data_IF_934383996516
#
_entry.id   IF_934383996516
#
_cell.length_a   1.000
_cell.length_b   1.000
_cell.length_c   1.000
_cell.angle_alpha   90.00
_cell.angle_beta   90.00
_cell.angle_gamma   90.00
#
_symmetry.space_group_name_H-M   'P 1'
#
loop_
_entity.id
_entity.type
_entity.pdbx_description
1 polymer ?
#
# COMPACT_ATOMS: atom_id res chain seq x y z
N UNK A 1 26.35 -28.25 48.79
CA UNK A 1 26.17 -27.63 47.20
C UNK A 1 24.53 -27.77 47.52
N UNK A 2 23.26 -26.90 47.29
CA UNK A 2 21.95 -27.42 47.94
C UNK A 2 21.20 -27.14 47.03
N UNK A 3 20.51 -27.88 46.38
CA UNK A 3 19.69 -27.71 45.08
C UNK A 3 18.44 -26.82 45.39
N UNK A 4 17.75 -25.46 45.37
CA UNK A 4 16.92 -24.93 45.17
C UNK A 4 15.87 -25.67 44.19
N UNK A 5 14.52 -26.07 44.59
CA UNK A 5 13.60 -26.63 43.47
C UNK A 5 12.47 -25.24 43.75
N UNK A 6 12.27 -24.54 42.69
CA UNK A 6 11.28 -23.32 42.75
C UNK A 6 10.20 -23.87 42.18
N UNK A 7 9.15 -24.11 42.73
CA UNK A 7 7.75 -24.60 42.06
C UNK A 7 6.95 -23.42 41.88
N UNK A 8 6.84 -23.08 40.66
CA UNK A 8 6.09 -22.20 40.43
C UNK A 8 4.23 -22.67 39.95
N UNK A 9 3.39 -22.35 40.72
CA UNK A 9 2.11 -22.81 40.84
C UNK A 9 1.77 -21.48 39.41
N UNK A 10 0.61 -22.76 38.45
CA UNK A 10 0.33 -21.66 37.20
C UNK A 10 -1.33 -21.55 38.25
N UNK A 11 -1.42 -20.43 37.81
CA UNK A 11 -2.54 -20.00 38.59
C UNK A 11 -3.49 -20.19 36.75
N UNK A 12 -3.95 -21.29 36.77
CA UNK A 12 -4.92 -21.61 35.31
C UNK A 12 -6.71 -20.69 35.31
N UNK A 13 -6.53 -19.79 34.96
CA UNK A 13 -7.87 -18.91 34.70
C UNK A 13 -8.13 -18.80 33.70
N UNK A 14 -9.59 -19.85 34.03
CA UNK A 14 -10.32 -19.81 32.53
C UNK A 14 -10.59 -18.71 32.16
N UNK A 15 -10.23 -18.30 30.75
CA UNK A 15 -10.53 -17.29 29.95
C UNK A 15 -12.39 -17.38 29.35
N UNK A 16 -13.35 -16.86 29.74
CA UNK A 16 -14.25 -17.23 29.64
C UNK A 16 -14.36 -16.23 28.41
N UNK A 17 -14.41 -17.33 27.65
CA UNK A 17 -14.87 -16.46 26.16
C UNK A 17 -16.43 -16.14 26.60
N UNK A 18 -16.88 -14.87 25.90
CA UNK A 18 -18.53 -14.29 26.04
C UNK A 18 -19.07 -15.03 25.11
N UNK A 19 -20.86 -14.98 25.74
CA UNK A 19 -21.49 -16.10 24.69
C UNK A 19 -20.98 -15.18 22.91
N UNK A 20 -21.13 -15.67 21.65
CA UNK A 20 -21.62 -15.21 20.69
C UNK A 20 -22.48 -14.11 20.67
N UNK A 21 -22.61 -13.08 19.71
CA UNK A 21 -23.84 -12.20 20.14
C UNK A 21 -25.29 -12.90 19.72
N UNK A 22 -26.04 -12.74 19.96
CA UNK A 22 -27.48 -13.31 19.52
C UNK A 22 -27.60 -13.26 18.27
N UNK A 23 -28.10 -14.83 17.56
CA UNK A 23 -28.81 -14.43 16.44
C UNK A 23 -29.73 -13.13 16.30
N UNK A 24 -29.79 -12.89 15.22
CA UNK A 24 -31.27 -11.83 14.66
C UNK A 24 -32.18 -12.25 13.77
N UNK A 25 -31.86 -13.27 13.07
CA UNK A 25 -32.48 -14.35 12.35
C UNK A 25 -32.10 -15.77 11.87
N UNK A 26 -32.83 -16.21 11.62
CA UNK A 26 -32.88 -17.47 11.37
C UNK A 26 -33.28 -18.19 9.36
N UNK A 27 -33.89 -17.13 9.10
CA UNK A 27 -34.41 -17.12 7.44
C UNK A 27 -34.65 -15.90 7.50
N UNK A 28 -34.93 -15.25 5.80
CA UNK A 28 -34.96 -14.10 5.32
C UNK A 28 -36.12 -13.38 5.63
N UNK A 29 -37.33 -14.20 5.88
CA UNK A 29 -38.71 -14.29 6.68
C UNK A 29 -38.56 -13.39 7.87
N UNK A 30 -37.70 -13.67 8.64
CA UNK A 30 -37.68 -13.02 9.88
C UNK A 30 -37.25 -11.45 9.80
N UNK A 31 -36.56 -10.73 8.79
CA UNK A 31 -35.98 -9.79 8.09
C UNK A 31 -36.90 -8.61 7.41
N UNK A 32 -37.04 -7.70 7.62
CA UNK A 32 -37.22 -6.26 6.64
C UNK A 32 -37.87 -6.95 5.53
N UNK A 33 -38.09 -7.81 4.79
CA UNK A 33 -38.08 -8.21 3.38
C UNK A 33 -38.58 -6.97 2.74
N UNK A 34 -39.64 -6.06 3.17
CA UNK A 34 -40.33 -4.93 2.32
C UNK A 34 -38.95 -3.58 1.85
N UNK A 35 -38.10 -3.96 2.66
CA UNK A 35 -36.93 -3.12 2.61
C UNK A 35 -35.92 -3.68 1.69
N UNK A 36 -36.03 -4.84 1.82
CA UNK A 36 -35.04 -5.77 0.67
C UNK A 36 -34.05 -6.40 1.39
N UNK A 37 -34.23 -6.50 3.19
CA UNK A 37 -33.48 -7.52 3.68
C UNK A 37 -33.56 -9.04 3.76
N UNK A 38 -32.17 -9.33 3.74
CA UNK A 38 -31.88 -11.09 3.65
C UNK A 38 -31.33 -11.39 4.94
N UNK A 39 -31.85 -12.64 5.90
CA UNK A 39 -30.52 -13.55 6.51
C UNK A 39 -29.77 -14.14 6.20
N UNK A 40 -28.73 -13.65 6.68
CA UNK A 40 -27.17 -14.88 6.29
C UNK A 40 -26.62 -14.50 7.71
N UNK A 41 -25.55 -15.40 7.59
CA UNK A 41 -25.11 -15.67 8.92
C UNK A 41 -25.58 -16.07 10.41
N UNK A 42 -27.16 -15.39 10.40
CA UNK A 42 -27.94 -15.20 11.47
C UNK A 42 -27.85 -13.33 11.39
N UNK A 43 -27.72 -12.72 10.59
CA UNK A 43 -27.62 -10.91 11.01
C UNK A 43 -28.51 -11.02 9.38
N UNK A 44 -30.13 -10.02 9.88
CA UNK A 44 -30.13 -9.44 8.62
C UNK A 44 -29.34 -7.95 8.04
N UNK A 45 -29.18 -7.91 6.54
CA UNK A 45 -28.68 -7.34 5.66
C UNK A 45 -29.25 -6.79 5.36
N UNK A 46 -29.17 -5.56 5.22
CA UNK A 46 -29.84 -4.75 3.65
C UNK A 46 -30.18 -3.26 4.48
N UNK A 47 -31.35 -2.74 3.50
CA UNK A 47 -31.59 -1.38 3.63
C UNK A 47 -30.74 -0.31 3.39
N UNK A 48 -29.79 -0.03 3.04
CA UNK A 48 -28.38 0.46 2.99
C UNK A 48 -29.29 1.89 2.77
N UNK A 49 -28.30 3.13 3.73
CA UNK A 49 -28.98 4.33 3.32
C UNK A 49 -28.77 4.41 1.86
N UNK A 50 -29.49 5.70 1.40
CA UNK A 50 -29.59 6.14 0.16
C UNK A 50 -28.14 6.88 -0.09
N UNK A 51 -27.20 7.00 -1.42
CA UNK A 51 -26.04 7.44 -1.67
C UNK A 51 -24.59 6.67 -2.06
N UNK A 52 -23.73 7.48 -2.39
CA UNK A 52 -22.31 7.40 -2.47
C UNK A 52 -21.78 6.91 -1.70
N UNK A 53 -21.15 5.14 -1.53
CA UNK A 53 -20.32 4.54 -0.68
C UNK A 53 -18.69 4.66 -1.13
N UNK A 54 -18.03 4.68 -0.18
CA UNK A 54 -16.40 4.16 -0.87
C UNK A 54 -16.21 3.27 0.40
N UNK A 55 -15.10 2.56 -0.05
CA UNK A 55 -14.22 1.74 0.96
C UNK A 55 -12.82 1.05 0.49
N UNK A 56 -12.21 0.56 1.50
CA UNK A 56 -10.47 0.25 1.06
C UNK A 56 -10.69 -1.15 1.49
N UNK A 57 -10.61 -2.29 0.86
CA UNK A 57 -10.54 -3.34 0.61
C UNK A 57 -9.11 -3.48 0.99
N UNK A 58 -8.61 -3.95 2.35
CA UNK A 58 -7.30 -4.48 2.15
C UNK A 58 -7.19 -5.90 2.23
N UNK A 59 -5.93 -6.94 2.02
CA UNK A 59 -5.93 -8.16 1.80
C UNK A 59 -5.68 -8.93 3.26
N UNK A 60 -6.45 -10.05 3.26
CA UNK A 60 -6.15 -11.14 4.28
C UNK A 60 -4.67 -10.67 5.20
N UNK A 61 -4.46 -10.69 6.19
CA UNK A 61 -2.96 -10.57 7.20
C UNK A 61 -2.18 -11.35 6.58
N UNK A 62 -2.60 -13.06 6.05
CA UNK A 62 -1.22 -13.87 5.23
C UNK A 62 -1.17 -13.28 3.73
N UNK A 63 -2.05 -12.50 3.42
CA UNK A 63 -1.70 -12.50 2.24
C UNK A 63 -1.29 -10.67 1.76
N UNK A 64 -0.86 -10.29 2.86
CA UNK A 64 -0.68 -8.97 2.67
C UNK A 64 0.67 -8.79 1.87
N UNK A 65 1.71 -9.95 1.56
CA UNK A 65 2.98 -9.91 0.91
C UNK A 65 2.57 -9.83 -0.63
N UNK A 66 1.65 -10.61 -1.55
CA UNK A 66 1.13 -10.88 -2.34
C UNK A 66 -0.01 -10.53 -3.08
N UNK A 67 -0.94 -9.31 -2.70
CA UNK A 67 -2.16 -8.99 -3.20
C UNK A 67 -1.77 -7.31 -2.46
N UNK A 68 -2.02 -6.48 -2.83
CA UNK A 68 -2.69 -5.32 -2.81
C UNK A 68 -4.01 -4.45 -2.30
N UNK A 69 -3.98 -3.38 -1.50
CA UNK A 69 -5.20 -2.84 -0.76
C UNK A 69 -5.86 -2.23 -2.31
N UNK A 70 -7.00 -1.84 -2.41
CA UNK A 70 -7.82 -1.65 -3.36
C UNK A 70 -9.21 -0.82 -3.12
N UNK A 71 -8.90 0.49 -3.28
CA UNK A 71 -10.20 1.34 -3.42
C UNK A 71 -11.22 1.27 -4.25
N UNK A 72 -12.57 1.30 -3.94
CA UNK A 72 -13.74 0.83 -4.24
C UNK A 72 -14.46 2.18 -4.37
N UNK A 73 -15.05 2.68 -5.50
CA UNK A 73 -16.25 3.80 -5.27
C UNK A 73 -17.44 2.99 -5.94
N UNK A 74 -18.97 2.91 -4.88
CA UNK A 74 -19.89 2.90 -5.59
C UNK A 74 -21.13 3.92 -5.27
N UNK A 75 -21.98 3.93 -6.67
CA UNK A 75 -22.97 4.45 -6.71
C UNK A 75 -23.76 4.48 -5.84
N UNK A 76 -23.95 3.08 -4.92
CA UNK A 76 -25.14 3.08 -3.66
C UNK A 76 -24.39 1.27 -3.83
N UNK A 77 -25.32 0.61 -2.10
CA UNK A 77 -25.12 -0.33 -2.31
C UNK A 77 -26.24 -1.31 -2.39
N UNK A 78 -26.27 -2.30 -2.94
CA UNK A 78 -27.43 -3.22 -3.47
C UNK A 78 -28.65 -3.12 -2.40
N UNK A 79 -29.55 -4.00 -2.42
CA UNK A 79 -30.56 -3.69 -1.31
C UNK A 79 -30.46 -5.02 -0.43
N UNK A 80 -30.11 -6.15 -0.55
CA UNK A 80 -29.20 -6.94 0.07
C UNK A 80 -27.95 -6.96 1.08
N UNK A 81 -27.34 -5.95 0.44
CA UNK A 81 -26.16 -5.06 1.14
C UNK A 81 -25.10 -6.19 0.35
N UNK A 82 -25.05 -6.91 -0.47
CA UNK A 82 -24.43 -8.05 -1.01
C UNK A 82 -23.51 -7.39 -2.33
N UNK A 83 -22.17 -6.94 -2.36
CA UNK A 83 -21.69 -7.08 -3.62
C UNK A 83 -20.95 -7.89 -4.18
N UNK A 84 -21.14 -9.37 -4.35
CA UNK A 84 -20.22 -10.17 -4.70
C UNK A 84 -19.18 -10.22 -4.45
N UNK A 85 -18.39 -10.97 -5.00
CA UNK A 85 -16.67 -11.46 -4.79
C UNK A 85 -15.72 -10.36 -5.35
N UNK A 86 -15.10 -9.93 -4.62
CA UNK A 86 -14.07 -8.92 -5.07
C UNK A 86 -12.45 -9.39 -5.38
N UNK A 87 -12.21 -9.31 -6.54
CA UNK A 87 -10.53 -10.03 -6.70
C UNK A 87 -9.60 -8.69 -6.03
N UNK A 88 -8.99 -9.13 -5.84
CA UNK A 88 -7.48 -8.19 -5.32
C UNK A 88 -6.12 -8.45 -6.08
N UNK A 89 -5.98 -7.56 -7.11
CA UNK A 89 -4.63 -7.28 -7.61
C UNK A 89 -3.07 -8.04 -6.52
N UNK A 90 -3.02 -8.67 -7.75
CA UNK A 90 -1.29 -8.70 -7.09
C UNK A 90 -0.34 -7.35 -7.59
N UNK A 91 0.62 -6.90 -6.47
CA UNK A 91 1.10 -5.60 -6.57
C UNK A 91 2.39 -5.89 -7.74
N UNK A 92 2.59 -4.77 -8.58
CA UNK A 92 3.51 -4.33 -9.71
C UNK A 92 4.91 -3.78 -9.13
N UNK A 93 6.18 -4.35 -9.73
CA UNK A 93 7.76 -4.03 -9.09
C UNK A 93 7.47 -2.72 -10.01
N UNK A 94 8.41 -1.49 -9.38
CA UNK A 94 9.19 -1.00 -10.00
C UNK A 94 10.66 -0.99 -9.23
N UNK A 95 11.96 -1.17 -10.55
CA UNK A 95 13.08 -1.12 -9.86
C UNK A 95 14.33 -0.74 -10.63
N UNK A 96 15.13 -0.07 -10.12
CA UNK A 96 16.00 0.68 -10.68
C UNK A 96 17.30 1.07 -9.79
N UNK A 97 18.15 1.68 -10.83
CA UNK A 97 19.29 2.71 -10.10
C UNK A 97 19.49 4.26 -9.45
N UNK A 98 19.12 4.64 -8.67
CA UNK A 98 19.91 6.01 -8.20
C UNK A 98 21.00 6.39 -8.89
N UNK A 99 21.38 7.31 -9.28
CA UNK A 99 22.45 7.77 -9.76
C UNK A 99 22.66 9.37 -9.55
N UNK A 100 23.76 9.73 -9.25
CA UNK A 100 24.34 11.62 -9.96
C UNK A 100 25.19 11.68 -10.17
N UNK A 101 25.42 12.74 -11.49
CA UNK A 101 25.57 12.52 -12.94
C UNK A 101 27.03 13.86 -11.95
N UNK A 102 28.03 13.72 -11.85
CA UNK A 102 29.27 14.74 -12.12
C UNK A 102 29.55 15.29 -11.01
N UNK A 103 28.51 16.10 -10.24
CA UNK A 103 28.97 16.64 -9.28
C UNK A 103 28.19 16.01 -7.73
N UNK A 104 28.26 14.62 -7.95
CA UNK A 104 28.30 13.69 -5.83
C UNK A 104 29.90 13.56 -5.70
N UNK A 105 30.62 13.22 -6.97
CA UNK A 105 31.59 12.38 -6.36
C UNK A 105 31.52 10.95 -6.09
N UNK A 106 30.52 10.99 -6.41
CA UNK A 106 29.70 8.77 -6.28
C UNK A 106 29.08 9.05 -7.37
N UNK A 107 29.29 8.29 -8.11
CA UNK A 107 27.88 7.55 -9.10
C UNK A 107 26.45 6.87 -8.69
N UNK A 108 26.98 6.19 -7.30
CA UNK A 108 25.97 6.13 -6.59
C UNK A 108 25.44 6.38 -5.04
N UNK A 109 24.14 6.33 -4.91
CA UNK A 109 23.83 7.20 -3.56
C UNK A 109 22.55 6.76 -3.10
N UNK A 110 22.88 6.21 -1.52
CA UNK A 110 21.73 5.89 -0.75
C UNK A 110 20.79 7.40 -0.58
N UNK A 111 19.48 6.69 -1.05
CA UNK A 111 18.19 7.64 -0.70
C UNK A 111 17.31 7.13 -0.17
N UNK A 112 16.14 7.90 0.54
CA UNK A 112 15.03 7.26 1.16
C UNK A 112 13.78 8.00 -0.03
N UNK A 113 12.98 7.46 -0.56
CA UNK A 113 11.84 7.20 -1.91
C UNK A 113 10.55 7.06 -0.84
N UNK A 114 9.68 8.34 -0.88
CA UNK A 114 8.45 8.54 -0.38
C UNK A 114 7.83 8.69 -1.72
N UNK A 115 6.67 7.46 -1.91
CA UNK A 115 5.83 7.08 -2.55
C UNK A 115 4.32 7.65 -2.64
N UNK A 116 3.70 8.43 -3.11
CA UNK A 116 2.47 8.82 -2.62
C UNK A 116 1.34 8.75 -3.42
N UNK A 117 -0.22 8.58 -3.32
CA UNK A 117 -1.23 9.08 -4.18
C UNK A 117 -2.39 9.44 -3.94
N UNK A 118 -3.09 9.91 -3.84
CA UNK A 118 -4.33 10.70 -3.54
C UNK A 118 -5.57 9.32 -3.39
N UNK A 119 -6.21 9.34 -2.37
CA UNK A 119 -7.26 8.53 -2.66
C UNK A 119 -8.16 8.95 -3.75
N UNK A 120 -8.86 7.93 -4.58
CA UNK A 120 -9.77 8.36 -5.54
C UNK A 120 -11.12 8.58 -5.15
N UNK A 121 -11.52 8.44 -3.70
CA UNK A 121 -12.28 9.39 -3.24
C UNK A 121 -12.91 10.18 -2.56
N UNK A 122 -13.18 11.17 -2.53
CA UNK A 122 -13.30 12.33 -1.56
C UNK A 122 -13.10 12.19 0.10
N UNK A 123 -12.66 12.76 0.55
CA UNK A 123 -12.42 12.44 2.10
C UNK A 123 -11.21 10.85 2.34
N UNK A 124 -10.77 10.49 1.54
CA UNK A 124 -10.32 8.96 2.21
C UNK A 124 -8.86 8.95 1.93
N UNK A 125 -8.29 7.91 2.87
CA UNK A 125 -6.90 8.04 3.20
C UNK A 125 -5.69 8.82 1.83
N UNK A 126 -4.55 9.55 2.02
CA UNK A 126 -3.58 9.23 1.24
C UNK A 126 -3.00 7.96 1.52
N UNK A 127 -2.54 7.40 -0.26
CA UNK A 127 -1.68 6.38 0.22
C UNK A 127 -0.30 6.70 0.18
N UNK A 128 0.82 5.95 1.21
CA UNK A 128 2.02 6.45 1.13
C UNK A 128 3.39 5.25 1.56
N UNK A 129 4.51 5.30 1.10
CA UNK A 129 4.55 4.15 1.45
C UNK A 129 6.26 4.81 1.14
N UNK A 130 7.35 4.32 1.96
CA UNK A 130 8.55 4.83 2.17
C UNK A 130 9.53 3.75 2.05
N UNK A 131 10.62 3.96 1.15
CA UNK A 131 11.67 2.79 0.79
C UNK A 131 12.64 3.32 0.37
N UNK A 132 13.74 2.48 1.04
CA UNK A 132 15.26 2.77 0.99
C UNK A 132 16.20 2.16 0.16
N UNK A 133 16.58 2.92 -0.16
CA UNK A 133 17.69 2.31 -1.70
C UNK A 133 19.20 1.63 -0.58
N UNK A 134 19.29 0.37 -1.64
CA UNK A 134 20.80 -0.30 -1.32
C UNK A 134 22.01 0.85 -0.96
N UNK A 135 22.37 1.16 0.17
CA UNK A 135 23.53 2.33 0.76
C UNK A 135 25.00 2.45 -0.63
N UNK A 136 25.03 1.28 -0.98
CA UNK A 136 26.58 1.09 -1.91
C UNK A 136 25.97 1.32 -2.95
N UNK A 137 25.26 0.61 -3.69
CA UNK A 137 24.67 0.82 -5.42
C UNK A 137 23.94 1.65 -5.71
N UNK A 138 22.95 2.36 -4.69
CA UNK A 138 21.84 3.50 -4.81
C UNK A 138 20.57 2.20 -6.00
N UNK A 139 21.01 0.72 -5.96
CA UNK A 139 19.98 0.08 -6.20
C UNK A 139 18.49 0.47 -5.37
N UNK A 140 16.98 0.13 -6.19
CA UNK A 140 15.90 0.16 -5.51
C UNK A 140 14.99 -0.69 -5.97
N UNK A 141 13.59 -1.24 -5.31
CA UNK A 141 12.69 -1.42 -5.75
C UNK A 141 11.06 -1.22 -4.43
N UNK A 142 10.02 -0.73 -5.97
CA UNK A 142 9.51 -0.16 -5.17
C UNK A 142 8.23 -1.41 -5.19
N UNK A 143 7.21 -1.89 -4.76
CA UNK A 143 6.34 -2.67 -4.77
C UNK A 143 4.80 -1.92 -4.56
N UNK A 144 4.27 -1.80 -5.66
CA UNK A 144 3.11 -1.04 -5.35
C UNK A 144 2.10 -1.81 -6.48
N UNK A 145 0.73 -1.12 -5.70
CA UNK A 145 -0.77 -1.46 -6.54
C UNK A 145 -0.73 -0.57 -7.96
N UNK A 146 -0.67 -1.50 -8.86
CA UNK A 146 -0.73 -0.97 -10.51
C UNK A 146 -1.74 0.27 -10.28
N UNK A 147 -1.54 1.11 -11.39
CA UNK A 147 -2.25 2.47 -11.36
C UNK A 147 -3.07 1.71 -12.73
N UNK A 148 -4.70 2.05 -12.69
CA UNK A 148 -5.70 2.10 -13.36
C UNK A 148 -5.50 3.18 -14.38
N UNK A 149 -6.73 3.09 -15.40
CA UNK A 149 -7.30 3.67 -16.45
C UNK A 149 -8.22 4.75 -15.48
N UNK A 150 -7.74 6.17 -15.36
CA UNK A 150 -8.57 6.73 -13.85
C UNK A 150 -8.14 7.23 -13.08
N UNK A 151 -7.22 6.71 -12.54
CA UNK A 151 -6.94 6.83 -11.03
C UNK A 151 -5.67 8.07 -11.04
N UNK A 152 -5.34 8.42 -10.27
CA UNK A 152 -4.33 9.46 -10.48
C UNK A 152 -2.83 8.44 -10.02
N UNK A 153 -1.67 9.21 -10.83
CA UNK A 153 -0.36 8.94 -10.67
C UNK A 153 -0.02 8.76 -9.43
N UNK A 154 1.02 7.96 -9.09
CA UNK A 154 1.63 8.16 -8.10
C UNK A 154 3.05 9.31 -8.34
N UNK A 155 2.62 10.14 -6.96
CA UNK A 155 4.14 11.09 -6.92
C UNK A 155 5.22 10.79 -6.50
N UNK A 156 6.55 10.25 -6.88
CA UNK A 156 7.80 9.92 -6.34
C UNK A 156 8.13 11.37 -5.91
N UNK A 157 9.05 11.13 -4.77
CA UNK A 157 9.60 11.66 -4.27
C UNK A 157 10.87 11.08 -3.41
N UNK A 158 12.26 11.36 -4.51
CA UNK A 158 13.71 10.48 -3.75
C UNK A 158 14.34 11.91 -3.06
N UNK A 159 14.40 11.42 -1.75
CA UNK A 159 15.30 12.15 -0.68
C UNK A 159 16.71 11.56 -0.89
N UNK A 160 17.86 12.43 -1.55
CA UNK A 160 19.07 12.09 -1.02
C UNK A 160 19.67 11.66 0.17
N UNK A 161 20.43 10.90 0.75
CA UNK A 161 20.52 10.15 2.12
C UNK A 161 21.98 10.93 2.39
N UNK A 162 22.12 10.93 3.47
CA UNK A 162 23.44 11.43 4.07
C UNK A 162 24.76 10.67 3.74
N UNK A 163 25.43 10.45 3.41
CA UNK A 163 26.95 9.96 3.45
C UNK A 163 27.90 10.44 4.36
N UNK A 164 27.98 10.10 5.69
CA UNK A 164 28.91 10.21 6.74
C UNK A 164 30.38 10.14 5.59
N UNK A 165 31.05 10.99 4.98
CA UNK A 165 32.36 10.61 4.01
C UNK A 165 32.75 11.66 5.37
N UNK A 166 34.37 11.25 5.83
CA UNK A 166 35.38 11.95 6.66
C UNK A 166 35.68 12.93 6.27
N UNK A 167 35.68 14.36 6.54
CA UNK A 167 36.27 15.31 6.60
C UNK A 167 35.49 16.51 5.32
N UNK A 168 34.20 15.75 4.96
CA UNK A 168 33.81 17.21 4.50
C UNK A 168 32.40 17.66 5.27
N UNK A 169 32.38 18.90 5.37
CA UNK A 169 31.11 19.24 6.17
C UNK A 169 29.66 19.61 5.33
N UNK A 170 29.63 19.48 3.88
CA UNK A 170 28.73 19.54 3.54
C UNK A 170 27.86 18.26 2.90
N UNK A 171 26.57 18.25 3.41
CA UNK A 171 25.68 17.33 3.26
C UNK A 171 25.66 16.83 1.85
N UNK A 172 25.56 15.42 1.52
CA UNK A 172 25.29 15.41 -0.31
C UNK A 172 23.98 15.65 -0.83
N UNK A 173 23.01 16.03 0.49
CA UNK A 173 21.21 16.95 0.50
C UNK A 173 21.89 18.10 0.38
N UNK A 174 22.69 18.70 0.22
CA UNK A 174 23.56 19.70 -0.04
C UNK A 174 23.55 20.01 -1.29
N UNK A 175 23.90 18.96 -1.45
CA UNK A 175 24.62 19.09 -3.29
C UNK A 175 23.57 18.83 -4.13
N UNK A 176 22.94 18.13 -4.29
CA UNK A 176 21.34 17.27 -4.37
C UNK A 176 20.06 17.92 -3.88
N UNK A 177 19.67 18.57 -4.80
CA UNK A 177 18.30 18.73 -4.12
C UNK A 177 17.04 17.56 -4.11
N UNK A 178 15.78 17.06 -3.30
CA UNK A 178 15.48 16.23 -3.69
C UNK A 178 14.41 15.91 -5.09
N UNK A 179 14.83 15.14 -5.77
CA UNK A 179 13.86 14.71 -6.71
C UNK A 179 12.04 14.68 -6.36
N UNK A 180 11.13 14.87 -7.76
CA UNK A 180 10.09 14.98 -7.12
C UNK A 180 9.39 14.87 -8.47
N UNK A 181 9.07 13.29 -8.69
CA UNK A 181 8.66 13.01 -10.19
C UNK A 181 7.24 12.57 -10.06
N UNK A 182 6.00 12.39 -10.90
CA UNK A 182 5.23 11.16 -11.21
C UNK A 182 5.62 9.72 -11.92
N UNK A 183 5.17 8.92 -11.19
CA UNK A 183 5.05 7.52 -11.96
C UNK A 183 3.59 6.90 -12.08
N UNK A 184 3.12 6.66 -13.46
CA UNK A 184 1.97 5.45 -13.64
C UNK A 184 2.92 3.96 -13.81
N UNK A 185 2.56 3.41 -13.40
CA UNK A 185 2.78 1.74 -13.61
C UNK A 185 1.87 1.05 -13.43
N UNK A 186 1.62 0.06 -14.61
CA UNK A 186 0.73 -1.24 -14.37
C UNK A 186 0.84 -2.32 -14.64
N UNK A 187 2.45 -2.71 -15.03
CA UNK A 187 3.33 -4.23 -15.48
C UNK A 187 4.21 -3.78 -14.44
N UNK A 188 5.22 -5.07 -14.05
CA UNK A 188 7.05 -5.13 -13.95
C UNK A 188 7.92 -4.19 -14.61
N UNK A 189 8.17 -3.00 -14.22
CA UNK A 189 9.16 -2.27 -14.68
C UNK A 189 10.67 -2.55 -14.04
N UNK A 190 11.89 -3.15 -14.68
CA UNK A 190 13.15 -3.35 -14.21
C UNK A 190 14.24 -2.16 -15.30
N UNK A 191 15.05 -2.53 -13.96
CA UNK A 191 16.65 -1.54 -14.87
C UNK A 191 16.17 0.22 -15.19
N UNK A 192 15.39 0.77 -14.61
CA UNK A 192 15.66 2.14 -14.40
C UNK A 192 16.54 2.97 -13.89
N UNK A 193 16.59 3.97 -14.36
CA UNK A 193 17.71 4.84 -13.60
C UNK A 193 17.09 6.39 -13.12
N UNK A 194 17.11 6.82 -12.37
CA UNK A 194 16.35 7.99 -11.63
C UNK A 194 17.48 9.22 -11.76
N UNK A 195 18.18 9.86 -12.36
CA UNK A 195 19.25 11.01 -12.13
C UNK A 195 18.71 12.01 -11.45
N UNK A 196 19.66 11.99 -10.56
CA UNK A 196 19.71 13.39 -9.25
C UNK A 196 20.24 14.25 -9.77
N UNK A 197 19.34 15.42 -10.07
CA UNK A 197 20.02 16.86 -10.54
C UNK A 197 20.07 17.50 -11.51
N UNK A 198 19.04 16.96 -12.27
CA UNK A 198 18.23 17.41 -13.38
C UNK A 198 17.03 18.48 -13.10
N UNK A 199 17.30 19.98 -13.54
CA UNK A 199 16.72 21.14 -13.23
C UNK A 199 15.24 20.70 -13.82
N UNK A 200 14.94 20.24 -14.30
CA UNK A 200 13.47 19.64 -14.94
C UNK A 200 12.60 18.53 -14.54
N UNK A 201 11.86 18.95 -14.26
CA UNK A 201 10.72 17.59 -14.21
C UNK A 201 10.94 16.59 -14.83
N UNK A 202 11.04 15.48 -14.73
CA UNK A 202 11.05 14.40 -15.37
C UNK A 202 9.76 13.76 -15.66
N UNK A 203 9.32 14.05 -16.27
CA UNK A 203 7.71 12.67 -16.31
C UNK A 203 8.09 11.50 -16.81
N UNK A 204 8.32 11.38 -15.88
CA UNK A 204 8.18 9.28 -16.10
C UNK A 204 6.86 8.65 -16.66
N UNK A 205 6.51 8.97 -17.95
CA UNK A 205 5.97 8.34 -19.07
C UNK A 205 5.76 7.39 -18.66
N UNK A 206 5.54 5.64 -18.61
CA UNK A 206 5.94 4.23 -18.63
C UNK A 206 4.62 4.00 -19.93
N UNK A 207 4.53 3.52 -20.93
CA UNK A 207 4.01 2.45 -22.17
C UNK A 207 4.72 2.49 -23.22
N UNK A 208 4.83 1.02 -23.03
CA UNK A 208 5.05 0.35 -24.72
C UNK A 208 6.40 0.23 -25.48
N UNK A 209 6.94 -0.55 -25.89
CA UNK A 209 6.87 -1.64 -27.38
C UNK A 209 7.25 -2.93 -26.80
N UNK A 210 6.39 -4.27 -27.21
CA UNK A 210 6.15 -5.75 -28.17
C UNK A 210 6.60 -5.83 -28.52
N UNK A 211 6.65 -7.13 -28.37
CA UNK A 211 7.20 -8.50 -29.23
C UNK A 211 8.34 -8.76 -29.07
N UNK A 212 8.31 -10.30 -28.41
CA UNK A 212 9.35 -12.14 -29.01
C UNK A 212 9.76 -12.42 -27.88
N UNK A 213 9.38 -13.76 -27.80
CA UNK A 213 8.63 -14.65 -28.29
C UNK A 213 7.47 -15.82 -27.51
#
# INVERSE_FOLDING_TARGET
>A
MTKLLVLVSGLAGCLSVPDGPPVECKVTSECNTDAGEVCDEGVCYGDPPPGPFAALITPPGKRKSELVAREMLLDGLPQDGYFGTFELEKPVTFSGQIVCPNECGASELAATIVVTRPSGFVGGPLFRQVFDTEPRTGAFQLVLPPVRAGEAEYTVTVNPGKRDQPGTTTSIAELVPPLRTTLSIDKNETGKTLDLGEAVPLAITGTIVDAQD
#
